data_IF_225604660278
#
_entry.id   IF_225604660278
#
_cell.length_a   1.000
_cell.length_b   1.000
_cell.length_c   1.000
_cell.angle_alpha   90.00
_cell.angle_beta   90.00
_cell.angle_gamma   90.00
#
_symmetry.space_group_name_H-M   'P 1'
#
loop_
_entity.id
_entity.type
_entity.pdbx_description
1 polymer ?
#
# COMPACT_ATOMS: atom_id res chain seq x y z
N UNK A 1 -22.79 -9.36 37.02
CA UNK A 1 -23.60 -10.25 35.84
C UNK A 1 -23.91 -11.75 35.98
N UNK A 2 -24.97 -12.09 36.17
CA UNK A 2 -25.68 -13.51 35.78
C UNK A 2 -26.60 -12.94 34.77
N UNK A 3 -26.22 -14.69 33.76
CA UNK A 3 -26.70 -14.92 32.52
C UNK A 3 -28.20 -14.67 32.15
N UNK A 4 -29.06 -13.65 33.24
CA UNK A 4 -30.37 -13.23 33.20
C UNK A 4 -30.70 -11.87 33.80
N UNK A 5 -29.92 -11.46 35.21
CA UNK A 5 -29.73 -10.47 36.12
C UNK A 5 -28.42 -9.59 36.19
N UNK A 6 -28.84 -8.20 36.37
CA UNK A 6 -27.80 -7.82 36.88
C UNK A 6 -27.92 -7.55 38.66
N UNK A 7 -26.86 -8.01 39.14
CA UNK A 7 -27.10 -8.04 40.90
C UNK A 7 -25.71 -6.60 40.96
N UNK A 8 -25.67 -5.41 41.06
CA UNK A 8 -24.91 -4.71 41.97
C UNK A 8 -24.22 -5.32 43.40
N UNK A 9 -22.90 -4.98 42.90
CA UNK A 9 -22.58 -4.88 44.42
C UNK A 9 -21.50 -4.11 44.49
N UNK A 10 -21.61 -3.72 45.85
CA UNK A 10 -20.36 -2.73 46.40
C UNK A 10 -19.10 -3.09 47.10
N UNK A 11 -18.56 -4.12 46.55
CA UNK A 11 -17.31 -4.22 47.09
C UNK A 11 -17.32 -5.46 45.85
N UNK A 12 -15.68 -5.35 45.50
CA UNK A 12 -15.12 -6.81 45.16
C UNK A 12 -14.33 -7.47 45.57
N UNK A 13 -14.26 -8.78 45.40
CA UNK A 13 -13.11 -9.60 46.41
C UNK A 13 -12.07 -9.96 44.98
N UNK A 14 -11.22 -10.64 45.31
CA UNK A 14 -9.73 -11.21 44.58
C UNK A 14 -10.69 -12.65 44.22
N UNK A 15 -10.21 -12.77 42.99
CA UNK A 15 -10.71 -14.50 42.63
C UNK A 15 -11.83 -14.20 41.76
N UNK A 16 -12.93 -12.74 41.73
CA UNK A 16 -13.92 -12.73 41.06
C UNK A 16 -14.16 -12.02 39.43
N UNK A 17 -14.23 -11.54 38.79
CA UNK A 17 -14.70 -10.86 37.74
C UNK A 17 -15.82 -10.09 38.14
N UNK A 18 -16.12 -8.61 38.08
CA UNK A 18 -16.77 -7.83 38.44
C UNK A 18 -16.53 -6.76 36.88
N UNK A 19 -17.90 -6.46 36.84
CA UNK A 19 -18.24 -5.56 35.79
C UNK A 19 -18.24 -3.81 35.98
N UNK A 20 -16.98 -3.08 35.85
CA UNK A 20 -17.05 -1.60 36.16
C UNK A 20 -17.37 -0.58 35.92
N UNK A 21 -17.90 0.26 36.25
CA UNK A 21 -19.12 1.48 35.28
C UNK A 21 -18.09 2.94 35.50
N UNK A 22 -18.29 3.22 34.37
CA UNK A 22 -17.54 4.55 34.59
C UNK A 22 -15.71 4.93 34.75
N UNK A 23 -15.15 3.87 34.53
CA UNK A 23 -13.61 4.10 34.04
C UNK A 23 -13.33 5.11 33.23
N UNK A 24 -12.53 5.87 33.18
CA UNK A 24 -12.14 7.18 32.35
C UNK A 24 -10.80 6.30 31.38
N UNK A 25 -10.64 6.51 30.23
CA UNK A 25 -9.04 6.03 29.86
C UNK A 25 -8.65 4.71 30.39
N UNK A 26 -9.23 3.75 30.11
CA UNK A 26 -9.22 2.12 30.39
C UNK A 26 -9.57 1.31 29.21
N UNK A 27 -8.58 0.89 28.64
CA UNK A 27 -8.78 -0.23 27.51
C UNK A 27 -8.90 -1.60 27.72
N UNK A 28 -8.96 -2.14 26.94
CA UNK A 28 -8.81 -3.71 27.02
C UNK A 28 -7.94 -4.67 27.31
N UNK A 29 -7.12 -4.84 28.62
CA UNK A 29 -5.93 -5.36 28.59
C UNK A 29 -4.97 -4.81 29.93
N UNK A 30 -5.68 -3.28 30.36
CA UNK A 30 -5.01 -2.91 31.39
C UNK A 30 -5.11 -3.36 32.46
N UNK A 31 -4.08 -3.33 33.50
CA UNK A 31 -3.91 -3.35 34.15
C UNK A 31 -4.72 -1.95 35.94
N UNK A 32 -5.65 -2.16 36.64
CA UNK A 32 -5.89 -1.94 37.80
C UNK A 32 -5.78 -2.05 38.60
N UNK A 33 -4.67 -1.65 39.45
CA UNK A 33 -3.95 -1.44 40.88
C UNK A 33 -4.00 -0.61 41.99
N UNK A 34 -3.41 -1.07 42.79
CA UNK A 34 -3.92 0.23 44.11
C UNK A 34 -2.78 1.12 44.00
N UNK A 35 -2.84 2.85 44.11
CA UNK A 35 -2.12 3.75 43.70
C UNK A 35 -0.87 3.93 44.71
N UNK A 36 -0.48 3.10 46.00
CA UNK A 36 0.92 3.28 46.79
C UNK A 36 1.63 1.87 46.25
N UNK A 37 0.57 0.93 45.77
CA UNK A 37 1.62 -0.51 45.22
C UNK A 37 0.99 -0.63 43.60
N UNK A 38 1.53 -0.06 42.79
CA UNK A 38 1.54 -0.77 41.30
C UNK A 38 1.72 -1.57 40.81
N UNK A 39 1.17 -2.03 39.87
CA UNK A 39 1.69 -3.61 39.19
C UNK A 39 1.26 -3.29 38.13
N UNK A 40 1.85 -3.61 37.07
CA UNK A 40 1.81 -4.29 35.90
C UNK A 40 1.27 -5.56 35.58
N UNK A 41 0.23 -6.11 35.55
CA UNK A 41 0.12 -7.63 34.95
C UNK A 41 0.53 -7.69 33.25
N UNK A 42 0.38 -8.89 33.16
CA UNK A 42 1.23 -9.31 31.82
C UNK A 42 0.00 -8.84 31.05
N UNK A 43 0.44 -7.94 30.04
CA UNK A 43 -0.21 -7.79 28.94
C UNK A 43 -0.02 -8.84 27.76
N UNK A 44 -1.96 -8.87 27.31
CA UNK A 44 -1.79 -9.60 26.29
C UNK A 44 -1.47 -9.23 25.37
N UNK A 45 -0.66 -9.74 23.97
CA UNK A 45 0.17 -9.75 23.31
C UNK A 45 -1.18 -10.17 21.89
N UNK A 46 -1.87 -9.48 21.25
CA UNK A 46 -3.03 -9.40 19.96
C UNK A 46 -2.03 -9.88 19.22
N UNK A 47 -2.64 -11.13 18.29
CA UNK A 47 -1.84 -11.32 16.93
C UNK A 47 -2.14 -10.28 15.65
N UNK A 48 -1.11 -9.89 14.78
CA UNK A 48 -1.77 -8.99 13.88
C UNK A 48 -2.84 -9.92 13.21
N UNK A 49 -3.87 -8.70 12.56
CA UNK A 49 -4.65 -9.19 11.82
C UNK A 49 -4.26 -10.20 10.49
N UNK A 50 -5.47 -10.93 10.15
CA UNK A 50 -5.02 -11.62 9.22
C UNK A 50 -5.74 -11.19 7.75
N UNK A 51 -6.60 -10.73 7.86
CA UNK A 51 -7.43 -9.92 6.61
C UNK A 51 -7.60 -8.50 6.91
N UNK A 52 -7.43 -7.78 5.47
CA UNK A 52 -7.37 -6.15 5.52
C UNK A 52 -8.45 -6.08 4.24
N UNK A 53 -9.36 -5.13 4.60
CA UNK A 53 -9.86 -4.73 3.69
C UNK A 53 -10.56 -2.99 3.20
N UNK A 54 -10.42 -2.59 2.07
CA UNK A 54 -10.18 -1.36 2.14
C UNK A 54 -11.70 -0.41 2.48
N UNK A 55 -12.09 0.78 3.00
CA UNK A 55 -13.46 0.90 3.44
C UNK A 55 -13.39 2.27 2.94
N UNK A 56 -14.51 2.87 1.85
CA UNK A 56 -14.42 4.35 1.61
C UNK A 56 -16.21 4.76 1.94
N UNK A 57 -16.12 5.91 2.55
CA UNK A 57 -17.36 6.76 2.85
C UNK A 57 -18.00 6.80 1.52
N UNK A 58 -18.96 6.70 1.69
CA UNK A 58 -19.90 7.34 0.23
C UNK A 58 -20.03 8.84 0.43
N UNK A 59 -20.05 9.75 1.76
CA UNK A 59 -20.28 11.22 1.53
C UNK A 59 -19.14 11.56 2.66
N UNK A 60 -19.23 13.48 2.57
CA UNK A 60 -18.04 13.62 3.73
C UNK A 60 -18.86 13.32 4.95
N UNK A 61 -20.01 13.69 5.08
CA UNK A 61 -20.56 14.05 6.38
C UNK A 61 -20.24 12.31 6.98
N UNK A 62 -20.04 11.09 6.43
CA UNK A 62 -20.13 9.77 6.63
C UNK A 62 -18.27 9.05 6.97
N UNK A 63 -17.35 10.17 6.23
CA UNK A 63 -16.12 10.50 6.61
C UNK A 63 -15.81 11.00 7.91
N UNK A 64 -16.57 11.43 8.67
CA UNK A 64 -15.99 12.15 9.71
C UNK A 64 -17.17 11.11 10.72
N UNK A 65 -18.33 10.38 10.44
CA UNK A 65 -18.40 9.65 11.18
C UNK A 65 -17.64 8.05 11.37
N UNK A 66 -17.32 7.62 10.10
CA UNK A 66 -16.64 6.70 9.62
C UNK A 66 -15.10 6.39 10.94
N UNK A 67 -14.57 7.67 11.30
CA UNK A 67 -13.40 7.66 11.82
C UNK A 67 -13.87 7.70 13.40
N UNK A 68 -14.88 7.94 13.90
CA UNK A 68 -15.02 8.37 15.26
C UNK A 68 -15.81 6.86 15.83
N UNK A 69 -16.46 5.82 14.56
CA UNK A 69 -16.73 4.39 14.54
C UNK A 69 -15.49 4.03 14.77
N UNK A 70 -14.67 3.54 14.07
CA UNK A 70 -13.61 3.23 14.14
C UNK A 70 -13.04 3.34 15.00
N UNK A 71 -12.57 4.47 15.90
CA UNK A 71 -11.55 5.21 17.36
C UNK A 71 -12.00 4.02 18.07
N UNK A 72 -14.06 4.25 18.14
CA UNK A 72 -14.81 3.55 19.23
C UNK A 72 -14.33 1.94 18.93
N UNK A 73 -14.52 1.41 17.83
CA UNK A 73 -14.30 -0.29 17.92
C UNK A 73 -13.47 -0.72 18.38
N UNK A 74 -12.07 0.22 18.02
CA UNK A 74 -10.61 0.25 18.04
C UNK A 74 -10.36 -0.41 20.02
N UNK A 75 -10.96 0.75 20.20
CA UNK A 75 -10.92 0.77 21.74
C UNK A 75 -11.75 -0.21 22.37
N UNK A 76 -12.92 -0.87 21.79
CA UNK A 76 -13.50 -2.40 21.91
C UNK A 76 -12.74 -3.21 21.73
N UNK A 77 -12.57 -3.41 20.47
CA UNK A 77 -11.18 -4.56 19.94
C UNK A 77 -10.23 -4.39 19.74
N UNK A 78 -9.28 -4.90 20.56
CA UNK A 78 -7.89 -4.55 20.48
C UNK A 78 -7.02 -5.13 19.22
N UNK A 79 -7.63 -6.35 18.50
CA UNK A 79 -7.29 -6.92 17.72
C UNK A 79 -7.56 -6.47 16.04
N UNK A 80 -8.54 -5.31 16.02
CA UNK A 80 -9.10 -4.25 15.04
C UNK A 80 -7.95 -3.16 14.81
N UNK A 81 -7.53 -3.57 13.82
CA UNK A 81 -5.92 -2.40 13.51
C UNK A 81 -6.45 -1.74 12.40
N UNK A 82 -6.20 -0.08 12.18
CA UNK A 82 -6.81 0.82 11.12
C UNK A 82 -5.44 1.23 10.81
N UNK A 83 -5.38 1.64 9.66
CA UNK A 83 -4.54 2.09 8.93
C UNK A 83 -5.16 2.90 7.53
N UNK A 84 -4.20 4.33 7.58
CA UNK A 84 -4.45 5.39 6.28
C UNK A 84 -3.67 4.75 4.91
N UNK A 85 -3.75 4.02 3.94
CA UNK A 85 -2.95 3.94 3.20
C UNK A 85 -2.71 5.11 2.32
N UNK A 86 -1.36 5.39 2.43
CA UNK A 86 -0.53 6.52 1.98
C UNK A 86 -0.53 6.91 0.24
N UNK A 87 -0.83 5.28 -0.35
CA UNK A 87 -0.45 5.51 -1.71
C UNK A 87 -2.00 6.06 -2.18
N UNK A 88 -3.17 4.81 -1.83
CA UNK A 88 -4.22 5.16 -2.39
C UNK A 88 -5.13 6.22 -1.98
N UNK A 89 -4.51 6.40 -0.50
CA UNK A 89 -5.45 7.59 0.14
C UNK A 89 -6.76 6.98 0.94
N UNK A 90 -7.13 5.54 1.31
CA UNK A 90 -8.11 4.63 1.27
C UNK A 90 -7.84 4.30 3.17
N UNK A 91 -9.26 4.40 3.79
CA UNK A 91 -8.66 3.55 4.95
C UNK A 91 -8.87 1.99 4.79
N UNK A 92 -7.80 1.64 5.34
CA UNK A 92 -7.56 0.05 4.79
C UNK A 92 -7.94 -0.48 7.24
N UNK A 93 -9.06 -1.42 6.65
CA UNK A 93 -8.86 -1.89 8.26
C UNK A 93 -8.82 -3.59 8.13
N UNK A 94 -8.29 -3.64 9.25
CA UNK A 94 -7.48 -5.17 9.33
C UNK A 94 -8.16 -5.88 10.65
N UNK A 95 -8.71 -6.99 10.14
CA UNK A 95 -9.35 -7.95 11.49
C UNK A 95 -8.92 -9.54 11.05
N UNK A 96 -9.54 -10.44 12.01
CA UNK A 96 -8.71 -11.82 12.46
C UNK A 96 -9.41 -12.61 11.61
N UNK A 97 -10.14 -12.21 10.86
CA UNK A 97 -10.75 -12.57 9.88
C UNK A 97 -12.35 -12.28 8.81
N UNK A 98 -12.82 -12.91 7.72
CA UNK A 98 -13.85 -12.48 7.01
C UNK A 98 -15.30 -12.28 7.75
N UNK A 99 -15.49 -12.78 8.66
CA UNK A 99 -16.60 -12.90 9.36
C UNK A 99 -16.36 -11.85 10.54
N UNK A 100 -15.08 -11.69 10.66
CA UNK A 100 -15.02 -10.31 11.91
C UNK A 100 -15.31 -9.35 11.44
N UNK A 101 -14.40 -8.78 10.40
CA UNK A 101 -14.92 -7.57 9.26
C UNK A 101 -16.30 -7.28 8.85
N UNK A 102 -16.95 -8.42 8.72
CA UNK A 102 -17.99 -8.73 8.09
C UNK A 102 -18.78 -7.76 9.07
N UNK A 103 -18.78 -8.59 10.77
CA UNK A 103 -19.49 -7.94 11.95
C UNK A 103 -18.89 -6.57 12.31
N UNK A 104 -17.67 -6.21 12.27
CA UNK A 104 -17.14 -5.03 12.38
C UNK A 104 -18.38 -3.69 11.81
N UNK A 105 -18.30 -3.84 10.32
CA UNK A 105 -18.83 -3.27 8.95
C UNK A 105 -20.52 -3.07 9.20
N UNK A 106 -20.45 -4.14 9.77
CA UNK A 106 -22.45 -4.14 9.96
C UNK A 106 -22.54 -3.63 11.22
N UNK A 107 -21.51 -3.70 12.64
CA UNK A 107 -21.53 -2.74 13.50
C UNK A 107 -21.46 -1.36 13.12
N UNK A 108 -20.54 -0.83 12.43
CA UNK A 108 -20.83 0.76 11.38
C UNK A 108 -21.77 1.38 11.40
N UNK A 109 -22.60 0.32 10.38
CA UNK A 109 -23.89 0.72 9.32
C UNK A 109 -24.89 0.42 10.48
N UNK A 110 -25.37 -0.23 11.36
CA UNK A 110 -26.28 -0.47 12.51
C UNK A 110 -26.09 0.99 13.83
N UNK A 111 -25.09 0.81 14.05
CA UNK A 111 -24.77 1.50 15.54
C UNK A 111 -24.06 3.11 14.86
N UNK A 112 -23.58 3.42 13.84
CA UNK A 112 -23.26 4.62 13.50
C UNK A 112 -24.21 5.21 12.52
N UNK A 113 -24.30 4.58 11.64
CA UNK A 113 -25.30 4.74 10.61
C UNK A 113 -24.50 5.37 9.55
N UNK A 114 -23.59 4.38 9.53
CA UNK A 114 -22.38 5.16 8.27
C UNK A 114 -22.50 4.05 7.19
N UNK A 115 -22.73 5.32 5.81
CA UNK A 115 -22.95 4.15 4.66
C UNK A 115 -21.34 4.33 4.13
N UNK A 116 -20.76 3.31 4.17
CA UNK A 116 -19.42 2.73 3.46
C UNK A 116 -19.58 1.75 2.45
N UNK A 117 -18.91 1.77 1.64
CA UNK A 117 -18.42 0.71 0.72
C UNK A 117 -17.66 -0.27 1.30
N UNK A 118 -17.36 -1.82 1.14
CA UNK A 118 -16.51 -2.41 1.49
C UNK A 118 -16.28 -2.59 -0.29
N UNK A 119 -14.63 -2.30 0.04
CA UNK A 119 -13.60 -2.60 -1.19
C UNK A 119 -12.90 -4.32 -0.79
N UNK A 120 -12.35 -4.53 -2.15
CA UNK A 120 -10.89 -5.55 -1.70
C UNK A 120 -9.84 -4.47 -1.70
N UNK A 121 -8.97 -4.67 -0.65
CA UNK A 121 -7.92 -3.60 -1.16
C UNK A 121 -7.36 -3.18 -2.38
N UNK A 122 -7.01 -2.22 -2.60
CA UNK A 122 -6.29 -1.56 -3.83
C UNK A 122 -4.71 -2.51 -3.46
N UNK A 123 -4.30 -3.00 -4.87
CA UNK A 123 -2.65 -3.36 -4.86
C UNK A 123 -2.32 -2.26 -5.41
N UNK A 124 -0.89 -1.92 -4.47
CA UNK A 124 -0.07 -0.77 -4.93
C UNK A 124 0.87 -1.53 -6.21
N UNK A 125 0.07 -1.29 -7.27
CA UNK A 125 0.72 -1.29 -8.45
C UNK A 125 1.63 -0.45 -9.16
N UNK A 126 2.48 -0.71 -9.89
CA UNK A 126 3.90 0.51 -9.96
C UNK A 126 4.22 0.37 -11.48
N UNK A 127 4.43 1.29 -11.96
CA UNK A 127 5.39 0.98 -13.53
C UNK A 127 6.87 1.02 -13.21
N UNK A 128 7.31 0.69 -14.24
CA UNK A 128 8.87 0.62 -15.19
C UNK A 128 9.08 1.08 -16.11
N UNK A 129 10.11 0.80 -16.80
CA UNK A 129 10.09 1.14 -17.98
C UNK A 129 11.26 -0.14 -18.62
N UNK A 130 11.24 -0.42 -19.89
CA UNK A 130 12.26 -1.77 -20.51
C UNK A 130 12.93 -1.08 -21.24
N UNK A 131 12.63 -0.23 -22.05
CA UNK A 131 13.90 0.04 -23.20
C UNK A 131 14.01 1.48 -22.46
N UNK A 132 15.94 1.78 -22.73
CA UNK A 132 16.29 2.91 -22.89
C UNK A 132 16.17 3.65 -23.70
N UNK A 133 15.35 4.79 -24.00
CA UNK A 133 15.30 5.74 -25.04
C UNK A 133 16.26 7.04 -24.87
N UNK A 134 16.59 7.63 -25.46
CA UNK A 134 17.91 8.69 -26.12
C UNK A 134 16.71 9.53 -27.07
N UNK A 135 17.20 11.20 -26.59
CA UNK A 135 17.13 12.34 -27.52
C UNK A 135 15.76 12.41 -27.37
N UNK A 136 14.79 12.32 -26.29
CA UNK A 136 13.52 12.46 -26.48
C UNK A 136 13.31 14.31 -26.13
N UNK A 137 12.99 14.84 -27.32
CA UNK A 137 13.20 16.49 -26.67
C UNK A 137 11.57 16.87 -26.89
N UNK A 138 11.36 17.42 -26.42
CA UNK A 138 9.72 18.32 -25.52
C UNK A 138 10.36 19.85 -25.77
N UNK A 139 9.45 20.79 -26.24
CA UNK A 139 9.60 22.13 -26.42
C UNK A 139 8.13 22.40 -26.23
N UNK A 140 7.67 23.18 -24.91
CA UNK A 140 6.83 24.09 -24.26
C UNK A 140 6.85 25.00 -24.95
N UNK A 141 5.93 25.76 -25.42
CA UNK A 141 5.92 27.11 -25.81
C UNK A 141 3.93 27.39 -25.68
N UNK A 142 3.84 28.26 -24.90
CA UNK A 142 2.44 29.00 -24.50
C UNK A 142 2.56 30.70 -24.57
N UNK A 143 1.81 31.11 -25.55
CA UNK A 143 2.23 32.72 -25.85
C UNK A 143 -0.15 32.91 -25.43
N UNK A 144 -0.39 33.19 -24.07
CA UNK A 144 -1.80 33.27 -23.57
C UNK A 144 -1.35 35.04 -23.35
N UNK A 145 -1.76 35.41 -23.43
CA UNK A 145 -2.12 36.96 -23.53
C UNK A 145 -1.07 37.91 -22.30
N UNK A 146 0.09 37.13 -21.55
CA UNK A 146 0.98 37.75 -20.64
C UNK A 146 2.48 36.80 -21.07
N UNK A 147 3.09 37.02 -19.51
CA UNK A 147 4.41 36.67 -20.39
C UNK A 147 4.89 35.54 -20.52
N UNK A 148 5.16 35.11 -21.72
CA UNK A 148 5.26 34.36 -22.74
C UNK A 148 5.82 32.90 -21.57
N UNK A 149 5.87 31.71 -21.99
CA UNK A 149 6.66 30.57 -21.68
C UNK A 149 6.99 30.18 -22.90
N UNK A 150 8.69 29.47 -22.29
CA UNK A 150 9.65 28.84 -23.37
C UNK A 150 10.82 27.83 -22.76
N UNK A 151 10.65 26.45 -22.96
CA UNK A 151 10.95 25.98 -22.35
C UNK A 151 11.25 24.56 -23.42
N UNK A 152 12.48 23.74 -23.72
CA UNK A 152 13.15 23.19 -24.63
C UNK A 152 13.84 22.06 -23.78
N UNK A 153 13.77 21.24 -23.55
CA UNK A 153 13.91 20.03 -22.32
C UNK A 153 14.45 18.96 -23.65
N UNK A 154 15.98 18.55 -23.37
CA UNK A 154 16.21 16.51 -23.75
C UNK A 154 16.79 16.07 -23.14
N UNK A 155 16.31 14.93 -22.80
CA UNK A 155 16.16 13.70 -21.93
C UNK A 155 17.17 12.73 -22.78
N UNK A 156 17.30 11.70 -22.01
CA UNK A 156 17.93 10.13 -22.17
C UNK A 156 17.22 9.65 -21.16
N UNK A 157 16.04 8.69 -21.20
CA UNK A 157 15.72 8.01 -19.96
C UNK A 157 15.94 6.40 -19.73
N UNK A 158 16.76 5.78 -19.10
CA UNK A 158 17.41 4.69 -18.67
C UNK A 158 16.61 3.86 -17.74
N UNK A 159 16.07 2.46 -17.55
CA UNK A 159 15.70 1.39 -16.60
C UNK A 159 16.87 2.00 -15.50
N UNK A 160 16.61 1.85 -14.38
CA UNK A 160 17.77 2.17 -12.96
C UNK A 160 17.27 0.89 -12.35
N UNK A 161 18.11 -0.43 -11.83
CA UNK A 161 17.87 -0.96 -10.84
C UNK A 161 19.27 -0.54 -9.76
N UNK A 162 18.80 0.17 -8.73
CA UNK A 162 19.49 0.59 -7.75
C UNK A 162 20.05 -0.10 -6.73
N UNK A 163 21.63 -0.30 -6.23
CA UNK A 163 21.65 -1.64 -5.14
C UNK A 163 20.81 -0.88 -3.93
N UNK A 164 20.23 0.28 -3.46
CA UNK A 164 20.01 0.41 -2.16
C UNK A 164 18.63 1.11 -2.01
N UNK A 165 17.61 0.62 -3.09
CA UNK A 165 16.41 0.84 -2.83
C UNK A 165 15.83 2.41 -3.78
N UNK A 166 16.96 2.79 -4.05
CA UNK A 166 16.67 4.32 -4.65
C UNK A 166 15.80 3.87 -5.92
N UNK A 167 14.90 4.39 -6.20
CA UNK A 167 13.78 3.98 -6.92
C UNK A 167 13.96 5.46 -8.59
N UNK A 168 14.93 6.40 -8.28
CA UNK A 168 15.12 7.60 -9.02
C UNK A 168 16.82 7.83 -8.98
N UNK A 169 17.34 8.22 -10.33
CA UNK A 169 18.58 9.00 -10.38
C UNK A 169 18.40 10.31 -11.28
N UNK A 170 18.82 11.00 -11.23
CA UNK A 170 18.72 12.09 -12.06
C UNK A 170 20.40 12.79 -12.24
N UNK A 171 20.91 12.27 -13.70
CA UNK A 171 21.99 13.09 -13.49
C UNK A 171 21.89 13.98 -15.05
N UNK A 172 22.54 15.33 -14.52
CA UNK A 172 22.74 16.45 -15.58
C UNK A 172 24.13 16.42 -16.50
N UNK A 173 24.11 16.38 -17.40
CA UNK A 173 25.04 16.24 -18.73
C UNK A 173 25.12 17.60 -19.84
N UNK A 174 24.46 18.46 -19.11
CA UNK A 174 24.37 20.18 -19.32
C UNK A 174 25.66 20.57 -20.19
N UNK A 175 26.22 20.65 -21.08
CA UNK A 175 27.58 21.71 -21.30
C UNK A 175 27.42 22.82 -21.84
N UNK A 176 27.67 23.61 -21.85
CA UNK A 176 27.53 24.92 -22.04
C UNK A 176 26.81 26.15 -21.99
N UNK A 177 25.85 26.21 -20.62
CA UNK A 177 25.29 27.33 -20.46
C UNK A 177 24.17 27.25 -21.15
N UNK A 178 23.49 26.10 -21.69
CA UNK A 178 22.22 26.50 -22.44
C UNK A 178 20.74 26.47 -21.37
N UNK A 179 20.96 25.38 -20.59
CA UNK A 179 19.88 25.81 -19.59
C UNK A 179 20.84 26.58 -18.10
N UNK A 180 20.53 27.59 -17.64
CA UNK A 180 21.27 27.86 -16.12
C UNK A 180 20.64 26.98 -15.31
N UNK A 181 21.72 26.76 -14.31
CA UNK A 181 22.06 26.10 -13.69
C UNK A 181 20.98 26.20 -12.39
N UNK A 182 19.99 27.43 -12.58
CA UNK A 182 18.90 27.75 -11.66
C UNK A 182 18.09 26.76 -12.13
N UNK A 183 17.79 26.75 -13.33
CA UNK A 183 16.37 25.74 -14.04
C UNK A 183 16.32 24.09 -13.52
N UNK A 184 17.59 23.48 -13.83
CA UNK A 184 18.46 22.53 -13.76
C UNK A 184 17.44 21.46 -12.41
N UNK A 185 17.01 22.34 -10.94
CA UNK A 185 16.29 21.34 -10.08
C UNK A 185 15.00 21.79 -10.30
N UNK A 186 14.21 22.68 -11.37
CA UNK A 186 13.21 22.90 -11.55
C UNK A 186 12.73 21.54 -13.20
N UNK A 187 13.69 21.43 -13.36
CA UNK A 187 13.38 20.09 -14.55
C UNK A 187 13.48 18.83 -13.63
N UNK A 188 13.86 18.70 -12.74
CA UNK A 188 13.97 17.47 -11.71
C UNK A 188 12.56 17.62 -10.93
N UNK A 189 12.07 18.44 -10.38
CA UNK A 189 11.14 18.45 -9.89
C UNK A 189 10.02 17.93 -10.61
N UNK A 190 10.03 18.90 -11.82
CA UNK A 190 8.94 17.98 -12.79
C UNK A 190 8.87 16.81 -13.10
N UNK A 191 9.99 15.94 -13.61
CA UNK A 191 9.98 14.52 -13.91
C UNK A 191 9.72 14.34 -12.37
N UNK A 192 9.90 14.02 -11.32
CA UNK A 192 9.52 13.53 -9.93
C UNK A 192 7.54 14.10 -10.10
N UNK A 193 7.61 14.99 -10.10
CA UNK A 193 5.73 15.19 -10.21
C UNK A 193 5.57 14.24 -11.47
N UNK A 194 5.66 14.21 -12.49
CA UNK A 194 5.74 13.24 -13.52
C UNK A 194 5.31 11.87 -12.92
N UNK A 195 6.71 11.26 -12.35
CA UNK A 195 6.54 10.08 -11.80
C UNK A 195 5.27 9.81 -11.40
N UNK A 196 4.72 10.49 -10.58
CA UNK A 196 3.70 10.21 -9.63
C UNK A 196 2.34 9.92 -10.25
N UNK A 197 2.71 10.46 -11.44
CA UNK A 197 1.56 10.01 -12.13
C UNK A 197 1.89 9.13 -13.99
N UNK A 198 1.91 7.83 -13.39
CA UNK A 198 2.68 6.54 -14.40
C UNK A 198 1.63 7.09 -15.97
N UNK A 199 2.44 6.37 -16.77
CA UNK A 199 1.76 6.64 -18.25
C UNK A 199 0.96 5.68 -18.32
N UNK A 200 0.74 3.93 -18.12
CA UNK A 200 -0.17 3.56 -18.66
C UNK A 200 -1.72 3.44 -17.65
N UNK A 201 -1.48 3.24 -16.79
CA UNK A 201 -2.42 3.33 -15.42
C UNK A 201 -2.81 4.14 -14.78
N UNK A 202 -1.75 4.91 -14.98
CA UNK A 202 -1.60 6.47 -14.02
C UNK A 202 -0.79 5.65 -12.29
N UNK A 203 -0.26 4.80 -12.37
CA UNK A 203 0.59 4.14 -11.03
C UNK A 203 2.14 5.02 -11.14
N UNK A 204 2.72 5.13 -9.76
CA UNK A 204 3.70 5.75 -9.60
C UNK A 204 5.05 4.70 -10.48
N UNK A 205 5.71 5.62 -11.37
CA UNK A 205 7.11 5.21 -12.13
C UNK A 205 8.20 4.93 -10.99
N UNK A 206 9.02 3.96 -10.88
CA UNK A 206 10.18 3.71 -10.44
C UNK A 206 11.35 2.55 -11.40
N UNK A 207 12.42 3.09 -10.52
CA UNK A 207 13.38 2.35 -11.26
C UNK A 207 13.76 3.00 -12.39
N UNK A 208 13.67 4.14 -12.53
CA UNK A 208 14.05 5.17 -13.64
C UNK A 208 15.11 5.94 -13.38
N UNK A 209 16.12 6.42 -14.18
CA UNK A 209 17.39 7.34 -14.17
C UNK A 209 17.23 7.84 -15.63
N UNK A 210 17.01 9.23 -14.92
CA UNK A 210 16.92 10.61 -16.10
C UNK A 210 17.89 11.48 -16.41
N UNK A 211 18.41 11.05 -17.55
CA UNK A 211 19.97 11.87 -18.01
C UNK A 211 19.80 13.23 -18.98
N UNK A 212 19.98 14.73 -18.40
CA UNK A 212 19.45 15.62 -19.01
C UNK A 212 20.96 15.94 -19.88
N UNK A 213 20.69 15.56 -20.95
CA UNK A 213 21.34 16.20 -22.18
C UNK A 213 21.41 17.67 -22.45
N UNK A 214 20.49 18.08 -22.92
CA UNK A 214 20.77 19.58 -23.67
C UNK A 214 19.32 19.87 -23.20
N UNK A 215 19.42 21.47 -23.75
CA UNK A 215 17.95 22.15 -23.68
C UNK A 215 18.48 23.73 -24.46
N UNK A 216 16.90 24.38 -24.51
CA UNK A 216 16.93 26.00 -25.14
C UNK A 216 16.16 26.28 -23.89
N UNK A 217 16.67 27.40 -23.55
CA UNK A 217 15.83 28.92 -23.19
C UNK A 217 15.51 30.57 -23.87
N UNK A 218 14.89 30.83 -23.12
CA UNK A 218 14.30 32.29 -24.18
C UNK A 218 14.73 33.35 -22.98
N UNK A 219 15.25 34.09 -23.05
CA UNK A 219 15.74 35.39 -21.69
C UNK A 219 14.61 36.23 -20.91
N UNK A 220 13.54 36.38 -22.16
CA UNK A 220 12.12 36.89 -22.00
C UNK A 220 10.95 36.15 -21.43
N UNK A 221 10.79 34.71 -21.90
CA UNK A 221 10.02 33.62 -21.76
C UNK A 221 10.33 32.61 -21.12
N UNK A 222 11.44 32.35 -20.80
CA UNK A 222 12.09 31.46 -19.87
C UNK A 222 11.59 31.67 -18.31
N UNK A 223 11.02 30.37 -17.78
CA UNK A 223 10.78 30.42 -16.95
C UNK A 223 11.04 29.28 -16.13
N UNK A 224 10.77 29.08 -14.49
CA UNK A 224 10.93 28.03 -13.75
C UNK A 224 9.57 27.11 -14.34
N UNK A 225 8.93 27.45 -13.98
CA UNK A 225 7.41 26.84 -14.32
C UNK A 225 7.47 25.97 -15.47
N UNK A 226 7.67 27.30 -16.85
CA UNK A 226 7.94 26.51 -18.29
C UNK A 226 8.92 24.93 -17.73
N UNK A 227 10.09 25.52 -17.11
CA UNK A 227 11.01 24.48 -17.25
C UNK A 227 10.23 22.96 -16.50
N UNK A 228 9.55 23.31 -15.23
CA UNK A 228 8.92 22.00 -14.40
C UNK A 228 7.69 21.51 -15.27
N UNK A 229 7.06 22.07 -16.56
CA UNK A 229 6.44 21.36 -17.33
C UNK A 229 6.74 21.37 -18.20
N UNK A 230 8.11 21.51 -18.97
CA UNK A 230 8.84 20.81 -19.97
C UNK A 230 9.74 19.31 -19.43
N UNK A 231 10.08 19.35 -18.25
CA UNK A 231 10.48 18.32 -17.58
C UNK A 231 9.18 16.68 -17.50
N UNK A 232 8.26 17.39 -16.71
CA UNK A 232 7.03 16.72 -16.78
C UNK A 232 6.30 15.92 -17.89
N UNK A 233 6.45 17.09 -19.32
CA UNK A 233 5.88 16.67 -20.11
C UNK A 233 6.95 15.85 -21.19
N UNK A 234 7.90 16.27 -21.09
CA UNK A 234 9.61 15.17 -21.57
C UNK A 234 9.59 13.37 -21.43
N UNK A 235 9.28 13.59 -19.69
CA UNK A 235 9.28 12.49 -19.12
C UNK A 235 8.44 11.39 -19.66
N UNK A 236 6.70 11.91 -19.69
CA UNK A 236 5.97 10.98 -20.30
C UNK A 236 5.93 10.85 -21.65
N UNK A 237 6.34 11.43 -22.58
CA UNK A 237 6.60 11.22 -24.00
C UNK A 237 7.93 10.23 -23.90
N UNK A 238 8.74 10.78 -23.06
CA UNK A 238 9.67 9.59 -23.06
C UNK A 238 9.46 8.12 -22.89
N UNK A 239 9.00 7.86 -21.66
CA UNK A 239 8.32 6.62 -20.78
C UNK A 239 7.21 6.01 -21.73
N UNK A 240 6.32 6.84 -22.61
CA UNK A 240 5.88 5.84 -24.00
C UNK A 240 6.59 5.02 -24.65
N UNK A 241 7.38 5.73 -25.22
CA UNK A 241 8.46 4.71 -26.24
C UNK A 241 9.22 3.99 -25.18
N UNK A 242 9.29 3.74 -23.98
CA UNK A 242 10.30 2.90 -23.25
C UNK A 242 9.58 1.70 -22.90
N UNK A 243 8.60 1.43 -23.90
CA UNK A 243 8.03 -0.05 -23.52
C UNK A 243 7.59 0.36 -22.13
N UNK A 244 6.44 0.92 -21.47
CA UNK A 244 6.06 0.58 -19.59
C UNK A 244 5.32 -0.54 -19.77
N UNK A 245 5.71 -1.19 -18.08
CA UNK A 245 5.41 -2.27 -18.07
C UNK A 245 4.85 -2.05 -16.42
N UNK A 246 3.74 -2.91 -16.09
CA UNK A 246 3.27 -2.64 -14.55
C UNK A 246 4.36 -3.53 -13.73
N UNK A 247 4.49 -3.49 -12.84
CA UNK A 247 5.45 -4.12 -11.64
C UNK A 247 3.87 -4.67 -10.21
N UNK A 248 4.03 -5.96 -10.27
CA UNK A 248 3.22 -6.10 -8.69
C UNK A 248 4.01 -6.13 -7.58
N UNK A 249 3.71 -5.89 -6.24
CA UNK A 249 4.19 -6.18 -5.02
C UNK A 249 4.60 -7.86 -5.18
N UNK A 250 5.54 -8.40 -4.75
CA UNK A 250 5.98 -10.13 -4.24
C UNK A 250 5.74 -10.13 -3.11
N UNK A 251 5.11 -11.16 -1.91
CA UNK A 251 5.34 -11.19 -0.94
C UNK A 251 6.14 -12.73 -0.71
N UNK A 252 7.33 -12.40 0.38
CA UNK A 252 7.84 -13.38 0.60
C UNK A 252 6.71 -14.19 1.87
N UNK A 253 6.55 -15.51 1.36
CA UNK A 253 5.11 -16.08 2.51
C UNK A 253 6.01 -17.53 2.59
N UNK A 254 5.81 -17.55 4.13
CA UNK A 254 5.76 -18.26 5.31
C UNK A 254 4.88 -18.98 5.45
N UNK A 255 4.39 -20.27 4.71
CA UNK A 255 4.01 -21.32 5.53
C UNK A 255 4.00 -22.29 6.62
N UNK A 256 3.71 -22.40 8.21
CA UNK A 256 4.22 -23.26 9.07
C UNK A 256 2.84 -24.31 8.29
N UNK A 257 3.13 -25.53 8.18
CA UNK A 257 1.77 -26.65 8.30
C UNK A 257 2.43 -28.06 8.72
N UNK A 258 1.45 -29.01 8.39
CA UNK A 258 2.04 -31.03 9.42
C UNK A 258 2.19 -31.09 7.92
N UNK A 259 2.76 -32.19 8.04
CA UNK A 259 3.49 -32.98 6.50
C UNK A 259 2.20 -33.25 5.73
N UNK A 260 1.14 -33.98 6.71
CA UNK A 260 -0.31 -34.35 5.50
C UNK A 260 -0.56 -33.92 4.77
N UNK A 261 -0.67 -31.85 5.18
CA UNK A 261 -1.32 -31.20 4.29
C UNK A 261 -0.33 -30.41 3.13
N UNK A 262 1.10 -31.05 3.29
CA UNK A 262 1.75 -30.23 2.54
C UNK A 262 1.78 -29.97 1.15
N UNK A 263 1.16 -31.05 0.60
CA UNK A 263 0.55 -31.50 -1.06
C UNK A 263 -0.64 -29.98 -1.34
N UNK A 264 -1.16 -30.05 -0.63
CA UNK A 264 -2.53 -28.85 -0.58
C UNK A 264 -1.94 -27.61 -0.27
N UNK A 265 -1.22 -27.56 0.50
CA UNK A 265 -0.59 -26.02 0.43
C UNK A 265 0.35 -25.66 -0.89
N UNK A 266 0.97 -26.63 -0.84
CA UNK A 266 1.74 -26.84 -2.55
C UNK A 266 1.53 -26.18 -3.58
N UNK A 267 0.04 -27.50 -3.66
CA UNK A 267 -0.86 -26.64 -5.01
C UNK A 267 -1.70 -25.83 -4.82
N UNK A 268 -1.76 -25.01 -3.60
CA UNK A 268 -2.31 -23.81 -3.45
C UNK A 268 -1.64 -22.18 -4.06
N UNK A 269 -0.76 -22.46 -3.54
CA UNK A 269 0.42 -21.75 -3.59
C UNK A 269 1.04 -21.69 -5.19
N UNK A 270 0.88 -22.97 -5.45
CA UNK A 270 0.93 -22.90 -7.15
C UNK A 270 0.03 -22.41 -8.38
N UNK A 271 -1.03 -22.13 -7.70
CA UNK A 271 -2.76 -22.07 -7.98
C UNK A 271 -2.51 -20.51 -8.58
N UNK A 272 -1.57 -19.89 -7.44
CA UNK A 272 -2.06 -18.57 -7.14
C UNK A 272 -0.64 -17.78 -7.70
N UNK A 273 0.31 -18.49 -8.92
CA UNK A 273 1.37 -18.33 -9.56
C UNK A 273 2.66 -17.78 -8.47
N UNK A 274 2.48 -18.48 -7.23
CA UNK A 274 3.72 -18.87 -6.04
C UNK A 274 4.68 -19.48 -7.08
N UNK A 275 5.80 -19.09 -6.49
CA UNK A 275 7.40 -19.22 -6.95
C UNK A 275 7.62 -20.02 -5.53
N UNK A 276 7.79 -21.59 -5.35
CA UNK A 276 8.19 -22.02 -4.41
C UNK A 276 9.90 -22.00 -4.41
N UNK A 277 10.44 -21.34 -3.12
CA UNK A 277 12.02 -21.41 -3.10
C UNK A 277 12.21 -22.00 -2.46
N UNK A 278 11.90 -22.52 -1.09
CA UNK A 278 12.35 -23.34 -0.23
C UNK A 278 11.08 -23.95 1.04
N UNK A 279 11.98 -25.61 0.84
CA UNK A 279 11.14 -26.26 1.93
C UNK A 279 12.26 -26.90 3.06
N UNK A 280 11.55 -26.02 4.36
CA UNK A 280 12.15 -26.45 5.68
C UNK A 280 11.69 -27.33 6.78
N UNK A 281 12.24 -28.13 7.59
CA UNK A 281 11.43 -28.86 8.43
C UNK A 281 12.03 -28.13 10.14
N UNK A 282 11.20 -27.65 10.54
CA UNK A 282 10.79 -27.33 11.40
C UNK A 282 10.29 -27.92 13.03
N UNK A 283 10.61 -28.91 13.90
CA UNK A 283 10.26 -29.69 15.40
C UNK A 283 8.73 -30.01 14.80
N UNK A 284 8.91 -30.78 14.06
CA UNK A 284 7.94 -31.87 13.59
C UNK A 284 6.86 -31.08 12.48
N UNK A 285 7.27 -29.55 12.06
CA UNK A 285 6.12 -28.92 11.15
C UNK A 285 7.09 -29.09 10.16
N UNK A 286 6.31 -28.65 8.55
CA UNK A 286 6.87 -28.67 7.95
C UNK A 286 6.75 -27.03 7.17
N UNK A 287 7.64 -25.84 6.96
CA UNK A 287 8.09 -24.73 6.44
C UNK A 287 8.14 -24.68 4.93
N UNK A 288 6.88 -24.32 4.15
CA UNK A 288 7.37 -23.91 3.12
C UNK A 288 7.13 -22.32 2.56
N UNK A 289 8.54 -22.09 1.89
CA UNK A 289 8.79 -20.75 1.79
C UNK A 289 8.72 -20.30 0.45
N UNK A 290 7.80 -19.29 -0.15
CA UNK A 290 7.34 -18.69 -1.43
C UNK A 290 7.06 -17.37 -1.85
N UNK A 291 7.47 -17.19 -2.67
CA UNK A 291 7.27 -16.07 -3.79
C UNK A 291 5.74 -15.58 -4.43
N UNK A 292 4.89 -15.33 -4.03
CA UNK A 292 3.49 -14.65 -4.41
C UNK A 292 3.29 -13.63 -4.52
N UNK A 293 2.51 -13.24 -5.69
CA UNK A 293 2.31 -12.55 -5.85
C UNK A 293 0.77 -11.38 -4.61
N UNK A 294 1.20 -10.39 -4.12
CA UNK A 294 -0.05 -9.93 -3.07
C UNK A 294 -1.48 -10.45 -3.93
N UNK A 295 -1.67 -9.63 -5.26
CA UNK A 295 -2.81 -9.75 -5.76
C UNK A 295 -3.85 -11.07 -5.78
N UNK A 296 -3.07 -11.83 -5.81
CA UNK A 296 -3.25 -13.42 -4.95
C UNK A 296 -3.52 -14.07 -4.05
N UNK A 297 -3.24 -13.09 -2.90
CA UNK A 297 -2.43 -13.72 -1.86
C UNK A 297 -4.63 -13.13 -0.80
N UNK A 298 -5.26 -12.57 -1.65
CA UNK A 298 -6.51 -11.86 -1.11
C UNK A 298 -7.59 -13.11 -1.09
N UNK A 299 -8.38 -13.43 0.29
CA UNK A 299 -8.47 -14.53 1.08
C UNK A 299 -7.68 -15.75 1.66
N UNK A 300 -6.65 -15.79 0.78
CA UNK A 300 -5.41 -17.08 1.28
C UNK A 300 -5.57 -17.44 2.66
N UNK A 301 -6.19 -16.53 4.02
CA UNK A 301 -6.20 -17.34 5.12
C UNK A 301 -8.17 -18.17 5.12
N UNK A 302 -9.19 -18.52 4.71
CA UNK A 302 -9.67 -18.89 4.35
C UNK A 302 -9.66 -19.86 3.49
N UNK A 303 -8.84 -20.31 2.02
CA UNK A 303 -8.26 -21.30 1.84
C UNK A 303 -7.76 -22.28 2.41
N UNK A 304 -6.57 -21.73 3.15
CA UNK A 304 -5.45 -22.17 3.82
C UNK A 304 -6.13 -23.02 5.08
N UNK A 305 -6.99 -22.52 5.60
CA UNK A 305 -7.57 -23.12 6.68
C UNK A 305 -8.51 -24.02 6.40
N UNK A 306 -9.38 -24.05 5.71
CA UNK A 306 -10.30 -25.08 4.84
C UNK A 306 -9.45 -26.20 4.42
N UNK A 307 -8.47 -25.90 3.96
CA UNK A 307 -7.29 -27.55 3.37
C UNK A 307 -6.80 -27.70 4.60
N UNK A 308 -6.11 -27.16 5.57
CA UNK A 308 -5.65 -27.62 6.63
C UNK A 308 -6.35 -27.90 7.94
N UNK A 309 -7.24 -28.10 7.75
CA UNK A 309 -8.35 -27.97 9.16
C UNK A 309 -8.11 -26.88 10.15
N UNK A 310 -7.71 -25.54 9.98
CA UNK A 310 -6.98 -24.65 10.67
C UNK A 310 -5.90 -25.15 11.10
N UNK A 311 -5.07 -25.86 10.95
CA UNK A 311 -3.61 -26.05 11.54
C UNK A 311 -2.68 -25.59 11.12
N UNK A 312 -2.39 -24.49 10.15
CA UNK A 312 -1.25 -24.55 9.38
C UNK A 312 -1.64 -22.91 9.73
N UNK A 313 -0.27 -22.17 9.75
CA UNK A 313 -0.26 -20.44 9.67
C UNK A 313 0.30 -19.89 8.65
N UNK A 314 0.96 -18.89 8.43
CA UNK A 314 1.14 -17.85 6.93
C UNK A 314 1.59 -16.97 7.80
N UNK A 315 3.12 -16.43 7.45
CA UNK A 315 3.40 -15.10 7.25
C UNK A 315 3.77 -14.61 6.44
N UNK A 316 3.50 -13.30 5.78
CA UNK A 316 3.81 -12.75 4.58
C UNK A 316 4.75 -11.56 5.12
N UNK A 317 5.83 -11.17 4.08
CA UNK A 317 6.55 -9.90 4.45
C UNK A 317 6.60 -9.33 2.56
N UNK A 318 7.14 -7.85 2.63
CA UNK A 318 7.42 -7.84 1.34
C UNK A 318 8.58 -8.18 0.81
N UNK A 319 8.77 -8.61 -0.30
CA UNK A 319 10.43 -8.80 -0.71
C UNK A 319 10.33 -7.80 -1.92
N UNK A 320 10.19 -7.85 -3.12
CA UNK A 320 9.92 -7.13 -4.53
C UNK A 320 9.27 -6.74 -5.13
N UNK A 321 9.55 -6.12 -6.12
CA UNK A 321 8.34 -5.71 -7.08
C UNK A 321 9.23 -6.60 -8.32
N UNK A 322 7.50 -7.02 -9.21
CA UNK A 322 8.17 -8.21 -10.05
C UNK A 322 7.18 -7.38 -11.29
N UNK A 323 7.46 -7.96 -12.53
CA UNK A 323 6.71 -7.64 -13.88
C UNK A 323 5.21 -8.52 -13.50
N UNK A 324 4.28 -7.67 -14.02
CA UNK A 324 2.94 -8.16 -14.51
C UNK A 324 3.09 -9.44 -15.59
N UNK A 325 2.32 -10.38 -15.38
CA UNK A 325 2.16 -11.19 -17.08
C UNK A 325 1.47 -10.60 -17.93
N UNK A 326 1.30 -10.22 -19.13
CA UNK A 326 0.82 -9.76 -19.77
C UNK A 326 -0.35 -9.87 -19.89
N UNK A 327 -1.73 -11.20 -19.41
CA UNK A 327 -2.78 -10.84 -19.62
C UNK A 327 -3.58 -9.86 -18.24
N UNK A 328 -2.62 -10.04 -16.86
CA UNK A 328 -3.09 -9.62 -16.05
C UNK A 328 -2.84 -7.70 -16.38
N UNK A 329 -1.96 -7.80 -17.19
CA UNK A 329 -1.22 -5.53 -17.61
C UNK A 329 -2.36 -5.56 -18.25
N UNK A 330 -3.07 -6.43 -19.37
CA UNK A 330 -3.91 -5.64 -20.29
C UNK A 330 -5.60 -5.80 -19.25
N UNK A 331 -5.67 -6.35 -18.32
CA UNK A 331 -6.73 -6.00 -17.38
C UNK A 331 -6.98 -4.84 -15.99
N UNK A 332 -5.79 -4.80 -15.81
CA UNK A 332 -4.94 -3.53 -15.27
C UNK A 332 -5.53 -2.33 -15.83
N UNK A 333 -5.08 -2.41 -17.18
CA UNK A 333 -5.13 -1.11 -18.18
C UNK A 333 -6.73 -1.13 -18.14
N UNK A 334 -7.19 -1.49 -19.02
CA UNK A 334 -8.83 -1.47 -19.05
C UNK A 334 -9.29 -0.89 -18.01
N UNK A 335 -9.30 -1.26 -16.75
CA UNK A 335 -9.98 -1.13 -15.38
C UNK A 335 -9.39 0.80 -15.34
N UNK A 336 -8.36 0.74 -15.40
CA UNK A 336 -7.94 1.94 -14.77
C UNK A 336 -8.14 3.15 -16.17
N UNK A 337 -8.06 2.95 -17.38
CA UNK A 337 -8.69 3.78 -18.63
C UNK A 337 -10.16 3.71 -18.92
N UNK A 338 -10.84 2.60 -18.05
CA UNK A 338 -12.57 2.41 -18.24
C UNK A 338 -13.02 1.91 -19.84
N UNK A 339 -12.43 1.23 -20.18
CA UNK A 339 -12.95 0.06 -21.26
C UNK A 339 -13.21 -1.04 -21.18
#
# INVERSE_FOLDING_TARGET
>A
MHSNKENPVDRASAGHIYAVIGLKDTTTGDTLSDPNQQIVLESMTFPDPVIEVAIEPKTKSDQEKLSLSIQKLAEEDPTFKVHLDSETGQTVIGGMGELHLDILVDRMRREFKVEANVGKPQVAYKETIKRLVQNVEYTHKKQTGGSGQFAKVIINLEPFTGEEGATYEFESKVTGGRIPREYIPSVDAGAQDAMQYGVLAGYPLVNLKVTLLDGAYHEVDSSEMAFKIAGSQVLKKAAALAQPVILEPIMAVEVTTPEDYMGDVIGDLNSRRGQIQAMEERAGARVVRAHVPLSEMFGYVGDLRSKTQGRANYSMVFDSYSEVPANVSKEIIAKATGE
#
